data_IF_441776178467
#
_entry.id   IF_441776178467
#
_cell.length_a   1.000
_cell.length_b   1.000
_cell.length_c   1.000
_cell.angle_alpha   90.00
_cell.angle_beta   90.00
_cell.angle_gamma   90.00
#
_symmetry.space_group_name_H-M   'P 1'
#
loop_
_entity.id
_entity.type
_entity.pdbx_description
1 polymer ?
#
# COMPACT_ATOMS: atom_id res chain seq x y z
N UNK A 1 -7.29 4.00 12.92
CA UNK A 1 -7.68 3.63 14.23
C UNK A 1 -8.55 2.43 14.54
N UNK A 2 -9.73 2.65 13.19
CA UNK A 2 -10.86 1.31 13.16
C UNK A 2 -10.15 -0.06 13.33
N UNK A 3 -9.06 -0.49 12.95
CA UNK A 3 -8.01 -1.79 13.02
C UNK A 3 -7.97 -1.76 14.39
N UNK A 4 -7.36 -1.25 15.26
CA UNK A 4 -6.63 -1.49 16.65
C UNK A 4 -8.09 -1.64 17.32
N UNK A 5 -9.53 -0.84 17.24
CA UNK A 5 -10.50 -1.62 18.41
C UNK A 5 -11.02 -2.52 17.76
N UNK A 6 -11.10 -3.07 16.24
CA UNK A 6 -11.45 -4.39 15.99
C UNK A 6 -10.41 -5.51 16.16
N UNK A 7 -9.65 -4.98 16.53
CA UNK A 7 -8.72 -6.11 17.10
C UNK A 7 -8.38 -6.47 18.58
N UNK A 8 -9.16 -5.55 19.09
CA UNK A 8 -9.49 -5.46 21.10
C UNK A 8 -7.74 -4.65 21.51
N UNK A 9 -6.96 -4.34 20.26
CA UNK A 9 -5.54 -4.09 20.93
C UNK A 9 -5.93 -2.67 21.73
N UNK A 10 -5.02 -2.18 22.68
CA UNK A 10 -4.83 -0.70 23.53
C UNK A 10 -4.06 0.09 22.26
N UNK A 11 -4.01 1.25 21.96
CA UNK A 11 -3.44 2.08 20.80
C UNK A 11 -2.19 2.06 21.68
N UNK A 12 -0.83 1.96 21.15
CA UNK A 12 0.83 2.72 21.66
C UNK A 12 0.17 4.11 21.79
N UNK A 13 1.36 4.39 23.24
CA UNK A 13 1.31 5.85 23.21
C UNK A 13 2.39 6.33 22.92
N UNK A 14 3.61 6.01 22.24
CA UNK A 14 4.89 6.16 21.51
C UNK A 14 4.61 5.68 19.91
N UNK A 15 3.36 6.57 18.79
CA UNK A 15 2.74 6.36 18.00
C UNK A 15 3.23 7.80 16.84
N UNK A 16 4.19 6.96 15.63
CA UNK A 16 4.54 8.11 14.70
C UNK A 16 2.75 7.90 13.29
N UNK A 17 2.15 9.18 13.23
CA UNK A 17 1.82 9.06 11.97
C UNK A 17 2.22 9.71 10.80
N UNK A 18 2.31 9.29 9.96
CA UNK A 18 2.74 9.98 8.44
C UNK A 18 2.42 9.15 7.37
N UNK A 19 2.27 10.00 6.42
CA UNK A 19 1.92 9.14 4.78
C UNK A 19 3.11 9.03 3.89
N UNK A 20 4.20 9.28 4.88
CA UNK A 20 5.45 9.22 4.04
C UNK A 20 5.72 7.52 4.08
N UNK A 21 5.56 6.94 3.23
CA UNK A 21 6.36 5.13 2.99
C UNK A 21 8.06 4.83 3.08
N UNK A 22 8.22 5.92 2.72
CA UNK A 22 9.81 6.09 3.03
C UNK A 22 10.44 6.19 4.49
N UNK A 23 9.39 7.03 4.57
CA UNK A 23 9.55 7.74 6.57
C UNK A 23 9.39 6.51 7.35
N UNK A 24 7.98 5.78 7.29
CA UNK A 24 7.59 4.52 7.65
C UNK A 24 8.30 3.15 7.78
N UNK A 25 9.03 3.30 6.11
CA UNK A 25 10.13 1.72 6.36
C UNK A 25 11.17 1.76 6.91
N UNK A 26 11.95 3.40 6.85
CA UNK A 26 13.45 3.02 7.49
C UNK A 26 13.38 3.35 9.02
N UNK A 27 11.62 3.53 9.82
CA UNK A 27 11.84 3.81 11.39
C UNK A 27 11.23 2.43 11.40
N UNK A 28 10.72 1.63 11.13
CA UNK A 28 10.74 0.14 11.57
C UNK A 28 11.75 -0.56 11.57
N UNK A 29 12.88 -0.18 10.12
CA UNK A 29 13.95 -1.89 10.20
C UNK A 29 14.60 -0.85 11.11
N UNK A 30 14.84 0.48 11.82
CA UNK A 30 15.66 0.74 12.63
C UNK A 30 15.54 0.80 13.80
N UNK A 31 14.12 0.35 15.09
CA UNK A 31 13.43 0.55 15.60
C UNK A 31 12.69 -0.76 15.86
N UNK A 32 12.23 -0.95 17.28
CA UNK A 32 11.39 -2.04 17.62
C UNK A 32 10.00 -1.33 17.19
N UNK A 33 9.44 -1.17 16.40
CA UNK A 33 8.06 -0.96 15.55
C UNK A 33 7.55 -2.00 15.45
N UNK A 34 6.11 -1.22 15.17
CA UNK A 34 5.32 -2.43 14.08
C UNK A 34 4.90 -0.91 13.11
N UNK A 35 4.89 -1.65 11.99
CA UNK A 35 4.11 -0.50 10.80
C UNK A 35 2.73 -0.84 10.26
N UNK A 36 1.54 -0.21 10.51
CA UNK A 36 0.47 -0.57 9.84
C UNK A 36 1.12 -0.28 7.67
N UNK A 37 1.15 -1.20 7.37
CA UNK A 37 1.35 -0.36 6.09
C UNK A 37 0.50 -1.22 4.53
N UNK A 38 -0.19 -0.17 3.33
CA UNK A 38 -0.81 -1.16 2.88
C UNK A 38 0.14 -1.94 1.76
N UNK A 39 -0.03 -3.27 1.43
CA UNK A 39 0.72 -4.69 1.87
C UNK A 39 1.64 -4.30 0.26
N UNK A 40 1.04 -3.46 -0.92
CA UNK A 40 1.97 -3.20 -2.01
C UNK A 40 3.27 -2.39 -1.94
N UNK A 41 2.81 -1.37 -0.31
CA UNK A 41 4.12 -0.61 -0.08
C UNK A 41 5.69 -1.66 0.38
N UNK A 42 5.18 -2.59 0.62
CA UNK A 42 6.27 -3.68 1.51
C UNK A 42 5.93 -5.12 1.14
N UNK A 43 5.58 -5.25 -0.01
CA UNK A 43 5.56 -6.57 -0.88
C UNK A 43 7.01 -6.91 -1.09
N UNK A 44 7.76 -6.15 -1.46
CA UNK A 44 9.07 -6.18 -1.95
C UNK A 44 10.27 -6.84 -0.27
N UNK A 45 9.73 -5.89 0.25
CA UNK A 45 10.41 -6.32 1.77
C UNK A 45 10.08 -7.82 2.61
N UNK A 46 8.93 -8.05 2.08
CA UNK A 46 8.37 -8.97 2.73
C UNK A 46 9.15 -9.97 1.82
N UNK A 47 9.07 -9.96 0.70
CA UNK A 47 9.49 -11.09 -0.44
C UNK A 47 11.39 -11.26 0.26
N UNK A 48 12.18 -10.26 0.38
CA UNK A 48 13.80 -9.92 1.00
C UNK A 48 13.58 -10.79 2.19
N UNK A 49 12.52 -10.73 3.06
CA UNK A 49 12.74 -11.08 4.38
C UNK A 49 12.68 -9.82 5.25
N UNK A 50 13.39 -8.72 4.67
CA UNK A 50 13.70 -7.23 5.17
C UNK A 50 12.47 -7.12 6.50
N UNK A 51 11.43 -7.45 5.83
CA UNK A 51 9.85 -7.20 6.86
C UNK A 51 10.07 -8.29 7.05
N UNK A 52 8.55 -8.51 8.30
CA UNK A 52 7.92 -9.80 8.49
C UNK A 52 6.66 -8.91 8.81
N UNK A 53 5.32 -9.78 8.04
CA UNK A 53 3.77 -9.89 8.16
C UNK A 53 3.86 -9.90 9.74
N UNK A 54 2.96 -9.25 10.84
CA UNK A 54 2.46 -10.25 11.95
C UNK A 54 0.87 -10.22 11.42
N UNK A 55 0.51 -11.71 11.32
CA UNK A 55 -0.47 -12.42 11.31
C UNK A 55 -1.78 -11.69 12.50
N UNK A 56 -2.72 -10.97 12.12
CA UNK A 56 -3.78 -10.59 13.00
C UNK A 56 -4.76 -11.53 13.09
N UNK A 57 -4.56 -12.65 11.83
CA UNK A 57 -5.89 -13.13 12.32
C UNK A 57 -6.95 -12.81 11.22
N UNK A 58 -7.06 -11.66 10.58
CA UNK A 58 -8.13 -10.71 9.70
C UNK A 58 -6.95 -9.90 8.60
N UNK A 59 -7.90 -10.16 7.60
CA UNK A 59 -7.85 -9.84 6.26
C UNK A 59 -8.37 -9.22 5.67
N UNK A 60 -8.47 -7.57 5.85
CA UNK A 60 -9.55 -6.54 5.09
C UNK A 60 -9.06 -6.42 3.61
N UNK A 61 -10.03 -6.68 2.59
CA UNK A 61 -10.13 -6.57 1.31
C UNK A 61 -9.47 -5.19 1.38
N UNK A 62 -8.31 -4.92 0.11
CA UNK A 62 -8.05 -3.21 0.07
C UNK A 62 -8.54 -3.01 -0.54
N UNK A 63 -8.99 -1.59 -0.86
CA UNK A 63 -9.31 -0.84 -1.64
C UNK A 63 -9.46 -0.73 -3.42
N UNK A 64 -10.03 -0.36 -3.76
CA UNK A 64 -9.73 -0.15 -5.36
C UNK A 64 -9.00 1.12 -5.93
N UNK A 65 -7.76 0.86 -6.70
CA UNK A 65 -6.90 1.64 -7.20
C UNK A 65 -7.59 2.21 -8.41
N UNK A 66 -7.92 3.45 -8.81
CA UNK A 66 -7.93 3.77 -10.49
C UNK A 66 -7.32 5.04 -10.66
N UNK A 67 -7.81 5.49 -11.91
CA UNK A 67 -7.20 6.34 -12.77
C UNK A 67 -8.39 7.73 -12.96
N UNK A 68 -7.54 8.81 -12.00
CA UNK A 68 -9.40 10.12 -12.22
C UNK A 68 -8.36 10.86 -13.39
N UNK A 69 -9.31 11.72 -13.75
CA UNK A 69 -9.24 12.54 -15.05
C UNK A 69 -10.16 13.55 -14.96
N UNK A 70 -9.26 14.43 -15.22
CA UNK A 70 -10.46 16.16 -15.13
C UNK A 70 -11.42 15.86 -16.38
N UNK A 71 -12.89 15.62 -16.30
CA UNK A 71 -13.69 15.68 -17.44
C UNK A 71 -14.19 16.59 -18.13
N UNK A 72 -13.48 17.93 -17.84
CA UNK A 72 -13.62 18.72 -18.58
C UNK A 72 -12.60 19.26 -19.17
N UNK A 73 -11.59 18.62 -19.32
CA UNK A 73 -10.03 18.86 -20.24
C UNK A 73 -10.14 17.15 -21.16
N UNK A 74 -10.10 17.46 -22.26
CA UNK A 74 -9.81 16.33 -23.54
C UNK A 74 -8.86 16.17 -23.25
N UNK A 75 -8.54 14.81 -22.95
CA UNK A 75 -7.35 13.95 -22.77
C UNK A 75 -6.29 13.42 -23.87
N UNK A 76 -5.16 14.55 -23.83
CA UNK A 76 -4.47 13.62 -25.47
C UNK A 76 -3.98 12.63 -25.69
N UNK A 77 -3.96 12.29 -27.17
CA UNK A 77 -3.32 10.92 -27.31
C UNK A 77 -2.57 10.27 -26.62
N UNK A 78 -1.52 10.91 -26.68
CA UNK A 78 -0.37 10.50 -25.68
C UNK A 78 -0.69 10.13 -24.21
N UNK A 79 -1.55 11.02 -23.63
CA UNK A 79 -2.24 10.64 -22.08
C UNK A 79 -3.43 9.30 -22.29
N UNK A 80 -3.88 9.10 -23.18
CA UNK A 80 -4.75 8.10 -23.63
C UNK A 80 -4.10 6.70 -23.96
N UNK A 81 -2.89 6.53 -24.61
CA UNK A 81 -1.91 5.40 -25.02
C UNK A 81 -1.18 5.50 -23.20
N UNK A 82 -0.91 6.28 -22.36
CA UNK A 82 -0.38 5.93 -20.88
C UNK A 82 -1.11 5.53 -20.48
N UNK A 83 -3.00 5.70 -20.70
CA UNK A 83 -3.59 5.09 -19.55
C UNK A 83 -3.82 3.34 -19.97
N UNK A 84 -4.04 3.34 -21.44
CA UNK A 84 -4.01 1.79 -21.80
C UNK A 84 -2.98 1.15 -21.49
N UNK A 85 -1.54 1.57 -21.06
CA UNK A 85 -0.36 0.49 -20.63
C UNK A 85 -0.56 0.80 -19.19
N UNK A 86 -1.16 1.74 -18.52
CA UNK A 86 -1.68 1.04 -17.68
C UNK A 86 -2.41 0.29 -16.52
N UNK A 87 -3.70 0.22 -17.55
CA UNK A 87 -4.54 -0.96 -17.19
C UNK A 87 -3.76 -1.99 -17.29
N UNK A 88 -3.03 -2.53 -18.86
CA UNK A 88 -2.21 -3.41 -18.83
C UNK A 88 -1.54 -3.97 -17.98
N UNK A 89 -0.92 -3.15 -16.93
CA UNK A 89 -0.39 -3.21 -15.95
C UNK A 89 -0.68 -3.67 -14.77
N UNK A 90 -1.55 -2.70 -14.60
CA UNK A 90 -2.73 -3.41 -13.43
C UNK A 90 -3.18 -4.63 -13.74
N UNK A 91 -3.68 -4.87 -14.48
CA UNK A 91 -4.04 -6.45 -14.93
C UNK A 91 -3.30 -7.30 -14.55
N UNK A 92 -1.67 -7.24 -15.54
CA UNK A 92 -0.91 -8.12 -14.68
C UNK A 92 -0.36 -8.09 -13.33
N UNK A 93 -0.66 -7.41 -12.76
CA UNK A 93 -0.49 -7.03 -11.40
C UNK A 93 -1.21 -7.39 -10.31
N UNK A 94 -2.89 -7.77 -10.74
CA UNK A 94 -3.34 -8.59 -10.01
C UNK A 94 -3.56 -9.80 -10.57
N UNK A 95 -3.09 -9.78 -11.98
CA UNK A 95 -2.92 -11.71 -12.06
C UNK A 95 -1.82 -11.96 -11.22
N UNK A 96 -1.01 -10.98 -10.41
CA UNK A 96 0.54 -11.91 -10.00
C UNK A 96 1.82 -12.33 -11.03
N UNK A 97 2.15 -11.35 -12.22
CA UNK A 97 2.95 -11.26 -13.29
C UNK A 97 3.84 -10.44 -12.62
N UNK A 98 3.74 -9.56 -11.87
CA UNK A 98 4.62 -8.35 -11.20
C UNK A 98 4.41 -8.55 -10.12
N UNK A 99 5.63 -8.35 -9.14
CA UNK A 99 6.20 -8.08 -7.49
C UNK A 99 5.09 -6.97 -7.14
#
# INVERSE_FOLDING_TARGET
>A
DSLFVQCGISQSRQRLETLSITLSRRYVLHNDAVWIAPLDAVRLDLASGELQEVDLGQREPGGSIGICSNAHVPMSVAAQGCVEVLRELGQAYCEGIYP
#
